data_IF_804723183914
#
_entry.id   IF_804723183914
#
_cell.length_a   1.000
_cell.length_b   1.000
_cell.length_c   1.000
_cell.angle_alpha   90.00
_cell.angle_beta   90.00
_cell.angle_gamma   90.00
#
_symmetry.space_group_name_H-M   'P 1'
#
loop_
_entity.id
_entity.type
_entity.pdbx_description
1 polymer ?
#
# COMPACT_ATOMS: atom_id res chain seq x y z
N UNK A 1 -8.71 -26.80 -31.78
CA UNK A 1 -9.07 -27.04 -30.07
C UNK A 1 -8.39 -25.72 -29.93
N UNK A 2 -8.68 -24.63 -29.42
CA UNK A 2 -7.79 -23.76 -28.22
C UNK A 2 -7.27 -24.79 -27.21
N UNK A 3 -5.83 -24.78 -27.35
CA UNK A 3 -5.16 -24.69 -26.48
C UNK A 3 -5.56 -24.78 -25.08
N UNK A 4 -6.10 -25.39 -23.71
CA UNK A 4 -6.22 -25.02 -22.24
C UNK A 4 -4.87 -24.23 -21.62
N UNK A 5 -5.69 -23.11 -21.21
CA UNK A 5 -4.23 -21.91 -20.67
C UNK A 5 -3.28 -22.86 -19.79
N UNK A 6 -1.87 -22.94 -19.51
CA UNK A 6 -1.73 -23.61 -18.63
C UNK A 6 -0.20 -22.44 -18.01
N UNK A 7 -0.50 -22.79 -16.59
CA UNK A 7 0.59 -22.02 -15.82
C UNK A 7 1.98 -22.14 -16.12
N UNK A 8 2.29 -21.26 -16.10
CA UNK A 8 3.88 -20.90 -16.68
C UNK A 8 4.83 -20.28 -16.42
N UNK A 9 6.23 -20.85 -15.51
CA UNK A 9 7.00 -19.39 -14.74
C UNK A 9 7.74 -18.74 -16.01
N UNK A 10 7.79 -17.42 -15.50
CA UNK A 10 8.83 -16.63 -15.93
C UNK A 10 9.68 -15.67 -15.15
N UNK A 11 10.74 -15.23 -15.93
CA UNK A 11 10.89 -13.71 -15.27
C UNK A 11 10.51 -12.30 -15.50
N UNK A 12 10.79 -11.48 -14.93
CA UNK A 12 10.25 -9.93 -15.17
C UNK A 12 9.87 -9.35 -16.52
N UNK A 13 11.52 -10.09 -17.30
CA UNK A 13 12.09 -9.27 -18.70
C UNK A 13 10.61 -9.83 -20.19
N UNK A 14 10.62 -11.14 -19.45
CA UNK A 14 9.66 -12.00 -20.45
C UNK A 14 8.39 -11.93 -19.72
N UNK A 15 7.61 -11.63 -18.54
CA UNK A 15 6.37 -10.90 -18.07
C UNK A 15 6.14 -9.15 -18.93
N UNK A 16 7.23 -8.64 -19.05
CA UNK A 16 6.92 -7.29 -19.69
C UNK A 16 7.06 -7.67 -21.31
N UNK A 17 7.39 -8.30 -21.72
CA UNK A 17 7.43 -8.76 -23.25
C UNK A 17 6.09 -9.55 -23.64
N UNK A 18 5.62 -10.26 -22.51
CA UNK A 18 4.05 -10.70 -22.76
C UNK A 18 2.92 -9.81 -22.89
N UNK A 19 2.95 -8.66 -21.14
CA UNK A 19 2.23 -7.76 -21.37
C UNK A 19 2.08 -6.52 -22.76
N UNK A 20 3.34 -6.59 -23.15
CA UNK A 20 3.42 -5.10 -24.13
C UNK A 20 2.46 -5.98 -25.05
N UNK A 21 2.40 -7.61 -25.63
CA UNK A 21 2.12 -7.77 -26.50
C UNK A 21 0.50 -7.71 -26.19
N UNK A 22 -0.41 -7.40 -25.45
CA UNK A 22 -1.71 -7.44 -24.96
C UNK A 22 -1.83 -5.80 -25.02
N UNK A 23 -0.93 -5.01 -24.62
CA UNK A 23 -1.21 -3.42 -24.12
C UNK A 23 -1.03 -3.03 -25.82
N UNK A 24 -0.16 -3.11 -27.33
CA UNK A 24 -0.19 -2.65 -27.79
C UNK A 24 -1.55 -2.41 -28.88
N UNK A 25 -2.17 -3.99 -28.33
CA UNK A 25 -3.75 -4.06 -28.75
C UNK A 25 -5.02 -2.91 -28.13
N UNK A 26 -4.59 -1.91 -27.28
CA UNK A 26 -4.90 -0.75 -26.62
C UNK A 26 -4.96 -0.65 -25.39
N UNK A 27 -5.93 0.02 -24.95
CA UNK A 27 -5.87 0.24 -23.07
C UNK A 27 -6.76 -0.72 -22.69
N UNK A 28 -6.26 -2.14 -21.88
CA UNK A 28 -6.82 -3.15 -21.37
C UNK A 28 -7.67 -2.74 -19.60
N UNK A 29 -8.11 -3.53 -19.28
CA UNK A 29 -8.39 -3.53 -17.79
C UNK A 29 -7.31 -4.18 -17.20
N UNK A 30 -6.70 -3.25 -16.03
CA UNK A 30 -4.93 -3.81 -15.33
C UNK A 30 -5.82 -3.51 -13.34
N UNK A 31 -5.44 -4.16 -12.85
CA UNK A 31 -5.16 -3.84 -11.58
C UNK A 31 -3.27 -3.94 -10.83
N UNK A 32 -2.59 -4.06 -12.61
CA UNK A 32 -1.32 -3.67 -12.01
C UNK A 32 -0.65 -2.34 -12.56
N UNK A 33 0.04 -1.76 -11.99
CA UNK A 33 0.41 -0.14 -12.28
C UNK A 33 2.13 0.04 -12.25
N UNK A 34 2.66 -1.26 -12.10
CA UNK A 34 3.92 -0.86 -12.29
C UNK A 34 4.59 -0.69 -11.06
N UNK A 35 5.91 -1.72 -10.53
CA UNK A 35 6.24 -1.85 -9.62
C UNK A 35 7.88 -2.25 -10.15
N UNK A 36 8.60 -1.19 -9.57
CA UNK A 36 10.66 -1.11 -10.12
C UNK A 36 11.17 -2.36 -9.18
N UNK A 37 10.47 -2.47 -8.50
CA UNK A 37 10.64 -3.60 -7.76
C UNK A 37 10.49 -4.99 -7.77
N UNK A 38 9.99 -4.91 -8.81
CA UNK A 38 9.67 -6.39 -9.24
C UNK A 38 10.74 -7.37 -9.93
N UNK A 39 12.26 -6.60 -10.57
CA UNK A 39 12.74 -6.76 -11.43
C UNK A 39 13.43 -8.22 -11.14
N UNK A 40 13.32 -8.54 -10.11
CA UNK A 40 14.17 -10.10 -9.04
C UNK A 40 13.02 -10.84 -9.23
N UNK A 41 12.38 -10.76 -9.47
CA UNK A 41 10.77 -11.96 -8.97
C UNK A 41 10.83 -12.44 -10.19
N UNK A 42 10.71 -14.24 -9.45
CA UNK A 42 9.55 -14.52 -10.74
C UNK A 42 8.18 -15.34 -10.75
N UNK A 43 7.77 -15.05 -11.64
CA UNK A 43 6.16 -15.02 -11.68
C UNK A 43 5.84 -16.10 -12.61
N UNK A 44 4.50 -17.02 -11.67
CA UNK A 44 3.43 -18.06 -12.29
C UNK A 44 2.57 -16.92 -13.67
N UNK A 45 2.38 -17.48 -14.60
CA UNK A 45 1.64 -16.65 -15.91
C UNK A 45 0.87 -17.71 -16.27
N UNK A 46 -0.51 -16.71 -16.61
CA UNK A 46 -1.14 -17.92 -17.30
C UNK A 46 -1.93 -16.88 -18.40
N UNK A 47 -2.25 -17.14 -19.73
CA UNK A 47 -2.50 -16.31 -20.69
C UNK A 47 -3.49 -16.77 -21.83
N UNK A 48 -3.91 -15.98 -22.34
CA UNK A 48 -4.80 -16.53 -23.37
C UNK A 48 -4.45 -14.88 -24.55
N UNK A 49 -5.34 -14.90 -25.73
CA UNK A 49 -4.96 -13.97 -26.49
C UNK A 49 -4.95 -12.28 -25.84
N UNK A 50 -6.24 -12.23 -25.21
CA UNK A 50 -7.20 -10.99 -24.90
C UNK A 50 -6.56 -10.82 -23.53
N UNK A 51 -5.99 -11.83 -22.94
CA UNK A 51 -5.85 -11.57 -21.07
C UNK A 51 -4.63 -12.05 -20.80
N UNK A 52 -4.20 -11.81 -19.67
CA UNK A 52 -2.69 -12.07 -18.96
C UNK A 52 -3.56 -11.97 -17.48
N UNK A 53 -3.07 -13.14 -16.68
CA UNK A 53 -2.75 -13.49 -15.41
C UNK A 53 -1.43 -13.56 -14.95
N UNK A 54 -1.10 -12.90 -14.01
CA UNK A 54 0.19 -13.70 -13.34
C UNK A 54 0.51 -13.22 -11.68
N UNK A 55 1.48 -13.88 -11.16
CA UNK A 55 1.92 -13.76 -9.90
C UNK A 55 2.95 -14.00 -9.39
N UNK A 56 2.84 -13.68 -8.17
CA UNK A 56 4.45 -14.01 -7.49
C UNK A 56 3.95 -14.11 -5.75
N UNK A 57 4.71 -14.77 -5.18
CA UNK A 57 5.11 -14.27 -3.44
C UNK A 57 6.01 -13.05 -3.45
N UNK A 58 4.91 -12.30 -2.31
CA UNK A 58 5.15 -10.99 -1.72
C UNK A 58 5.21 -11.29 -0.35
N UNK A 59 6.28 -11.49 -0.16
CA UNK A 59 6.51 -11.69 1.46
C UNK A 59 5.66 -12.74 2.22
N UNK A 60 4.57 -13.08 2.89
CA UNK A 60 4.01 -13.88 2.78
C UNK A 60 2.52 -14.28 1.81
N UNK A 61 2.03 -13.20 1.13
CA UNK A 61 1.07 -13.52 0.09
C UNK A 61 0.82 -13.38 -0.92
N UNK A 62 0.37 -14.87 -1.87
CA UNK A 62 0.81 -14.25 -3.60
C UNK A 62 -0.48 -13.01 -3.63
N UNK A 63 0.86 -12.55 -4.78
CA UNK A 63 -0.26 -11.18 -4.84
C UNK A 63 -0.56 -11.88 -6.67
N UNK A 64 -1.84 -10.85 -7.28
CA UNK A 64 -2.21 -11.38 -8.66
C UNK A 64 -2.52 -10.06 -9.23
N UNK A 65 -2.02 -10.18 -10.31
CA UNK A 65 -2.55 -9.08 -11.28
C UNK A 65 -2.75 -9.60 -12.62
N UNK A 66 -3.55 -8.82 -13.31
CA UNK A 66 -3.69 -9.17 -14.62
C UNK A 66 -4.02 -7.94 -16.05
N UNK A 67 -3.63 -8.11 -17.07
CA UNK A 67 -4.27 -7.39 -18.26
C UNK A 67 -5.31 -8.00 -19.05
N UNK A 68 -6.22 -7.76 -19.54
CA UNK A 68 -7.56 -8.17 -20.23
C UNK A 68 -8.29 -6.64 -20.92
N UNK A 69 -8.35 -7.28 -22.09
CA UNK A 69 -9.66 -6.75 -22.93
C UNK A 69 -10.85 -7.36 -22.82
N UNK A 70 -11.29 -8.69 -22.42
CA UNK A 70 -11.93 -9.79 -21.96
C UNK A 70 -12.35 -9.93 -20.42
N UNK A 71 -13.27 -9.09 -19.90
CA UNK A 71 -13.17 -9.09 -18.54
C UNK A 71 -13.86 -10.60 -17.56
N UNK A 72 -14.72 -11.40 -18.96
CA UNK A 72 -14.83 -12.81 -18.26
C UNK A 72 -13.76 -14.00 -18.57
N UNK A 73 -12.83 -13.76 -18.93
CA UNK A 73 -11.57 -14.30 -19.16
C UNK A 73 -10.93 -14.21 -17.64
N UNK A 74 -11.01 -12.88 -17.34
CA UNK A 74 -10.38 -12.18 -16.12
C UNK A 74 -10.41 -13.40 -15.12
N UNK A 75 -11.95 -13.81 -14.99
CA UNK A 75 -12.22 -14.55 -13.49
C UNK A 75 -12.27 -15.89 -13.96
N UNK A 76 -11.93 -16.29 -15.11
CA UNK A 76 -11.75 -17.83 -15.47
C UNK A 76 -10.21 -18.09 -15.16
N UNK A 77 -9.42 -17.19 -16.01
CA UNK A 77 -8.07 -17.48 -15.45
C UNK A 77 -7.49 -17.09 -14.16
N UNK A 78 -8.11 -16.52 -13.30
CA UNK A 78 -8.17 -16.55 -11.67
C UNK A 78 -8.20 -17.73 -11.26
N UNK A 79 -8.96 -18.66 -11.58
CA UNK A 79 -9.20 -19.82 -10.69
C UNK A 79 -7.61 -20.89 -11.11
N UNK A 80 -6.93 -20.35 -11.68
CA UNK A 80 -5.54 -21.00 -11.98
C UNK A 80 -4.53 -20.14 -10.89
N UNK A 81 -4.84 -19.24 -10.15
CA UNK A 81 -4.02 -18.67 -8.72
C UNK A 81 -4.31 -18.97 -7.71
N UNK A 82 -3.16 -19.22 -6.78
CA UNK A 82 -3.35 -19.86 -5.64
C UNK A 82 -4.61 -19.22 -4.80
N UNK A 83 -5.20 -20.42 -3.93
CA UNK A 83 -6.73 -19.96 -3.21
C UNK A 83 -6.42 -18.73 -2.59
N UNK A 84 -5.15 -18.76 -1.41
CA UNK A 84 -4.70 -17.77 -0.96
C UNK A 84 -4.44 -16.58 -1.52
N UNK A 85 -4.57 -16.26 -2.54
CA UNK A 85 -3.94 -14.79 -3.75
C UNK A 85 -4.39 -13.50 -3.47
N UNK A 86 -3.96 -12.57 -3.41
CA UNK A 86 -4.96 -11.24 -3.32
C UNK A 86 -4.54 -10.43 -4.28
N UNK A 87 -5.69 -10.01 -4.44
CA UNK A 87 -5.86 -8.71 -5.56
C UNK A 87 -5.69 -7.45 -5.14
N UNK A 88 -5.35 -6.74 -5.46
CA UNK A 88 -5.67 -5.42 -4.87
C UNK A 88 -5.96 -4.29 -5.91
N UNK A 89 -7.52 -3.75 -5.95
CA UNK A 89 -7.83 -2.90 -7.46
C UNK A 89 -8.31 -1.40 -6.56
N UNK A 90 -7.19 -0.93 -7.40
CA UNK A 90 -7.55 0.61 -7.50
C UNK A 90 -8.31 1.51 -8.40
N UNK A 91 -9.68 2.01 -7.55
CA UNK A 91 -10.41 3.21 -8.34
C UNK A 91 -10.50 4.17 -8.02
N UNK A 92 -11.00 5.09 -8.52
CA UNK A 92 -11.85 6.55 -8.19
C UNK A 92 -12.93 6.66 -8.02
N UNK A 93 -13.69 5.54 -8.23
CA UNK A 93 -15.48 5.35 -8.00
C UNK A 93 -15.66 4.73 -6.88
N UNK A 94 -16.72 5.27 -5.69
CA UNK A 94 -16.88 4.36 -4.46
C UNK A 94 -17.73 3.46 -5.34
N UNK A 95 -17.70 2.46 -4.48
CA UNK A 95 -19.20 1.73 -4.45
C UNK A 95 -18.93 0.43 -5.45
N UNK A 96 -17.67 0.31 -6.24
CA UNK A 96 -17.27 -0.40 -7.27
C UNK A 96 -17.30 -1.80 -7.27
N UNK A 97 -17.23 -2.16 -5.18
CA UNK A 97 -17.54 -3.68 -5.05
C UNK A 97 -18.10 -5.01 -5.90
N UNK A 98 -19.19 -4.79 -6.07
CA UNK A 98 -20.19 -5.52 -6.62
C UNK A 98 -19.51 -6.30 -7.89
N UNK A 99 -19.00 -4.71 -8.54
CA UNK A 99 -18.67 -4.83 -10.03
C UNK A 99 -17.50 -5.57 -10.05
N UNK A 100 -16.96 -5.55 -8.99
CA UNK A 100 -15.02 -6.17 -9.04
C UNK A 100 -15.29 -7.98 -8.15
N UNK A 101 -15.77 -7.84 -7.36
CA UNK A 101 -16.48 -9.63 -7.07
C UNK A 101 -17.12 -10.24 -8.15
N UNK A 102 -17.93 -9.78 -9.19
CA UNK A 102 -18.43 -10.15 -10.64
C UNK A 102 -17.11 -10.78 -11.64
N UNK A 103 -16.29 -9.07 -11.72
CA UNK A 103 -15.57 -9.42 -13.12
C UNK A 103 -14.12 -10.52 -12.51
N UNK A 104 -13.77 -10.48 -11.43
CA UNK A 104 -12.83 -11.16 -10.45
C UNK A 104 -13.27 -12.95 -9.92
N UNK A 105 -14.28 -12.59 -9.38
CA UNK A 105 -15.02 -14.31 -9.00
C UNK A 105 -14.19 -13.96 -7.44
N UNK A 106 -13.07 -12.85 -7.03
CA UNK A 106 -12.78 -12.71 -5.70
C UNK A 106 -13.78 -12.08 -5.06
N UNK A 107 -14.00 -12.39 -3.48
CA UNK A 107 -14.61 -10.91 -2.59
C UNK A 107 -14.18 -10.10 -1.88
N UNK A 108 -14.70 -9.32 -1.85
CA UNK A 108 -13.30 -7.65 -1.29
C UNK A 108 -13.79 -8.05 0.15
N UNK A 109 -12.56 -8.22 0.58
CA UNK A 109 -11.72 -8.40 1.77
C UNK A 109 -12.09 -7.63 2.37
N UNK A 110 -11.13 -6.40 2.57
CA UNK A 110 -10.97 -4.73 3.28
C UNK A 110 -11.09 -3.71 1.40
N UNK A 111 -11.67 -2.67 2.39
CA UNK A 111 -11.63 -1.47 1.14
C UNK A 111 -10.46 -0.31 2.46
N UNK A 112 -9.54 0.25 0.92
CA UNK A 112 -9.19 1.55 1.77
C UNK A 112 -9.32 2.79 1.11
N UNK A 113 -9.30 4.06 1.78
CA UNK A 113 -9.88 5.17 0.91
C UNK A 113 -8.43 5.87 1.26
N UNK A 114 -8.12 6.44 0.04
CA UNK A 114 -7.08 7.61 0.00
C UNK A 114 -7.23 8.80 0.09
N UNK A 115 -6.84 9.09 1.16
CA UNK A 115 -6.71 10.72 1.81
C UNK A 115 -5.60 11.36 1.07
N UNK A 116 -5.27 12.63 1.01
CA UNK A 116 -4.28 13.54 0.11
C UNK A 116 -4.40 14.57 0.26
N UNK A 117 -3.56 15.87 -0.13
CA UNK A 117 -3.51 17.16 -0.62
C UNK A 117 -2.15 17.79 -0.79
N UNK A 118 -2.38 18.58 -1.78
CA UNK A 118 -1.10 19.36 -2.02
C UNK A 118 -0.61 20.32 -0.94
N UNK A 119 0.69 20.35 -1.32
CA UNK A 119 1.57 20.86 -0.32
C UNK A 119 2.26 22.19 -1.00
N UNK A 120 2.07 23.19 -0.53
CA UNK A 120 2.67 24.51 -1.28
C UNK A 120 4.06 24.62 -0.77
N UNK A 121 4.34 24.36 0.74
CA UNK A 121 5.27 24.94 1.30
C UNK A 121 5.31 24.50 2.89
N UNK A 122 6.58 24.75 3.83
CA UNK A 122 6.14 24.21 4.61
C UNK A 122 5.49 25.50 5.47
N UNK A 123 5.56 26.60 5.33
CA UNK A 123 4.85 27.84 6.02
C UNK A 123 3.41 27.09 6.23
N UNK A 124 2.58 26.69 5.04
CA UNK A 124 1.13 26.57 4.29
C UNK A 124 0.77 25.35 5.49
N UNK A 125 1.68 24.15 5.43
CA UNK A 125 1.63 23.14 6.12
C UNK A 125 1.97 23.40 8.47
N UNK A 126 2.57 24.23 8.29
CA UNK A 126 2.59 24.96 9.89
C UNK A 126 1.25 25.40 10.21
N UNK A 127 0.98 26.07 8.91
CA UNK A 127 -0.54 26.54 9.37
C UNK A 127 -1.39 25.62 9.42
N UNK A 128 -1.74 24.84 8.47
CA UNK A 128 -2.46 23.33 8.60
C UNK A 128 -2.29 22.90 9.46
N UNK A 129 -1.45 22.11 10.51
CA UNK A 129 -1.18 21.58 11.38
C UNK A 129 -1.97 22.78 12.73
N UNK A 130 -1.43 23.94 12.90
CA UNK A 130 -2.00 24.67 13.89
C UNK A 130 -3.71 24.87 13.80
N UNK A 131 -4.47 24.17 12.99
CA UNK A 131 -5.65 24.60 13.09
C UNK A 131 -5.82 22.95 13.63
N UNK A 132 -5.29 21.94 13.99
CA UNK A 132 -5.49 20.80 14.54
C UNK A 132 -5.82 20.85 15.75
N UNK A 133 -6.66 20.32 16.53
CA UNK A 133 -6.62 20.43 18.20
C UNK A 133 -5.81 19.46 18.89
N UNK A 134 -4.83 19.06 17.93
CA UNK A 134 -3.86 17.96 19.01
C UNK A 134 -2.65 18.92 18.86
N UNK A 135 -2.63 20.01 17.95
CA UNK A 135 -1.54 20.93 18.25
C UNK A 135 -0.65 21.40 19.34
N UNK A 136 -1.55 21.62 20.37
CA UNK A 136 -1.47 22.24 21.40
C UNK A 136 -0.75 21.51 22.72
N UNK A 137 -0.80 20.28 22.03
CA UNK A 137 -0.06 19.21 22.66
C UNK A 137 1.27 18.24 22.04
N UNK A 138 1.53 19.28 20.59
CA UNK A 138 2.60 18.87 20.46
C UNK A 138 3.36 18.83 21.13
N UNK A 139 4.68 17.90 20.86
CA UNK A 139 6.28 18.22 21.55
C UNK A 139 7.48 17.59 21.08
N UNK A 140 8.22 18.32 20.90
CA UNK A 140 9.64 17.81 19.32
C UNK A 140 10.26 16.69 20.02
N UNK A 141 9.69 16.72 21.82
CA UNK A 141 11.01 15.61 22.39
C UNK A 141 10.83 14.31 21.47
N UNK A 142 9.14 14.07 21.52
CA UNK A 142 8.55 12.57 20.66
C UNK A 142 9.11 12.20 19.21
N UNK A 143 9.58 10.80 19.20
CA UNK A 143 10.14 10.30 18.27
C UNK A 143 11.20 10.11 17.90
N UNK A 144 11.84 9.15 17.65
CA UNK A 144 13.33 9.18 17.13
C UNK A 144 13.26 7.99 15.89
N UNK A 145 14.40 8.54 15.23
CA UNK A 145 15.08 7.02 14.10
C UNK A 145 14.87 5.97 15.07
N UNK A 146 14.59 4.92 14.29
CA UNK A 146 14.45 3.99 14.64
C UNK A 146 15.61 3.44 14.14
N UNK A 147 16.81 2.34 14.81
CA UNK A 147 18.07 1.74 14.39
C UNK A 147 17.92 0.35 13.99
N UNK A 148 18.67 -0.19 13.17
CA UNK A 148 19.08 -1.88 12.80
C UNK A 148 18.65 -2.48 13.71
N UNK A 149 19.19 -2.84 15.32
CA UNK A 149 18.80 -3.12 16.46
C UNK A 149 17.19 -3.63 17.04
N UNK A 150 16.13 -2.55 16.13
CA UNK A 150 14.81 -2.85 16.47
C UNK A 150 14.10 -3.24 15.58
N UNK A 151 14.79 -3.85 14.53
CA UNK A 151 14.17 -4.21 13.15
C UNK A 151 13.17 -5.80 13.32
N UNK A 152 13.92 -7.00 14.37
CA UNK A 152 12.67 -7.62 15.03
C UNK A 152 11.82 -7.08 16.04
N UNK A 153 12.12 -5.76 16.52
CA UNK A 153 10.76 -5.87 17.40
C UNK A 153 10.20 -5.29 16.22
N UNK A 154 9.88 -3.85 15.79
CA UNK A 154 9.50 -3.52 14.90
C UNK A 154 8.45 -4.71 14.38
N UNK A 155 9.14 -5.78 13.76
CA UNK A 155 8.59 -6.53 12.26
C UNK A 155 7.67 -7.65 13.09
N UNK A 156 8.01 -7.71 14.22
CA UNK A 156 6.84 -8.47 15.23
C UNK A 156 5.74 -7.82 15.70
N UNK A 157 5.52 -6.50 16.17
CA UNK A 157 4.68 -5.71 16.39
C UNK A 157 3.83 -5.16 15.28
N UNK A 158 4.30 -5.19 14.06
CA UNK A 158 3.48 -4.58 12.48
C UNK A 158 2.59 -5.95 12.04
N UNK A 159 3.36 -7.11 12.69
CA UNK A 159 2.83 -8.98 12.04
C UNK A 159 1.75 -9.34 13.11
N UNK A 160 1.77 -8.66 14.41
CA UNK A 160 0.96 -8.78 14.80
C UNK A 160 -0.14 -7.93 14.94
N UNK A 161 -0.21 -6.89 14.85
CA UNK A 161 -0.95 -5.71 14.47
C UNK A 161 -1.47 -5.02 13.41
N UNK A 162 -0.94 -5.95 12.24
CA UNK A 162 -1.40 -5.67 11.20
C UNK A 162 -2.06 -6.71 10.18
N UNK A 163 -3.22 -6.94 9.13
CA UNK A 163 -3.49 -7.68 8.32
C UNK A 163 -2.20 -8.52 7.01
N UNK A 164 -2.18 -9.31 7.39
CA UNK A 164 -1.05 -9.49 6.46
C UNK A 164 -1.61 -9.97 4.99
N UNK A 165 -2.74 -9.81 4.57
CA UNK A 165 -3.47 -9.90 3.81
C UNK A 165 -4.02 -8.75 3.16
N UNK A 166 -4.22 -7.34 3.88
CA UNK A 166 -4.42 -6.57 3.28
C UNK A 166 -3.78 -5.00 3.60
N UNK A 167 -3.02 -5.50 4.69
CA UNK A 167 -2.30 -4.29 4.67
C UNK A 167 -0.57 -5.10 4.43
N UNK A 168 -0.34 -3.39 3.21
CA UNK A 168 1.31 -4.21 2.66
C UNK A 168 2.17 -4.25 3.50
N UNK A 169 2.67 -5.21 4.33
CA UNK A 169 3.87 -5.06 5.26
C UNK A 169 5.44 -5.74 4.61
N UNK A 170 6.19 -4.87 5.02
CA UNK A 170 7.40 -5.23 4.61
C UNK A 170 8.37 -6.43 4.90
N UNK A 171 8.81 -6.69 3.94
CA UNK A 171 9.61 -7.72 4.53
C UNK A 171 11.19 -7.12 5.14
N UNK A 172 11.72 -8.37 6.06
CA UNK A 172 12.84 -8.02 7.13
C UNK A 172 14.08 -6.83 6.01
N UNK A 173 14.48 -7.18 5.09
CA UNK A 173 15.20 -6.79 3.82
C UNK A 173 14.61 -5.23 3.75
N UNK A 174 13.20 -5.27 3.60
CA UNK A 174 12.60 -4.01 2.91
C UNK A 174 12.27 -2.65 4.17
N UNK A 175 12.49 -3.58 5.51
CA UNK A 175 12.06 -2.31 6.40
C UNK A 175 13.46 -2.17 6.87
N UNK A 176 14.73 -2.83 6.77
CA UNK A 176 15.54 -2.86 6.85
C UNK A 176 16.44 -1.24 6.04
N UNK A 177 16.27 -1.27 4.87
CA UNK A 177 16.77 -0.26 3.97
C UNK A 177 15.81 1.04 4.30
N UNK A 178 14.27 0.86 4.76
CA UNK A 178 13.58 1.90 5.59
C UNK A 178 14.22 2.31 6.32
N UNK A 179 14.80 1.42 7.51
CA UNK A 179 15.45 2.28 8.58
C UNK A 179 16.60 3.01 8.18
N UNK A 180 17.72 2.29 7.49
CA UNK A 180 18.98 3.04 7.26
C UNK A 180 18.50 4.12 6.20
N UNK A 181 17.53 4.05 5.21
CA UNK A 181 17.13 5.66 4.32
C UNK A 181 16.46 6.91 5.78
N UNK A 182 16.18 6.70 6.85
CA UNK A 182 15.91 7.08 7.88
C UNK A 182 13.99 7.67 7.93
N UNK A 183 13.65 6.70 6.98
CA UNK A 183 12.14 6.46 7.19
C UNK A 183 11.25 5.61 7.89
N UNK A 184 11.77 5.31 8.99
CA UNK A 184 11.01 4.87 10.19
C UNK A 184 11.22 5.50 11.40
N UNK A 185 10.37 5.94 12.17
CA UNK A 185 10.05 6.43 13.30
C UNK A 185 9.87 5.65 14.10
N UNK A 186 9.99 5.67 15.56
CA UNK A 186 9.55 5.17 16.68
C UNK A 186 9.45 6.12 17.89
N UNK A 187 8.24 5.68 18.65
CA UNK A 187 8.32 6.06 20.08
C UNK A 187 8.26 5.10 20.92
N UNK A 188 9.17 4.92 22.53
CA UNK A 188 9.14 4.07 22.99
C UNK A 188 8.72 4.60 24.74
N UNK A 189 7.98 3.69 25.36
CA UNK A 189 7.79 3.92 26.82
C UNK A 189 8.22 2.63 27.47
N UNK A 190 8.58 2.76 28.77
CA UNK A 190 9.42 2.01 29.50
C UNK A 190 10.14 0.80 28.53
N UNK A 191 11.40 1.00 28.19
CA UNK A 191 11.79 0.39 27.04
C UNK A 191 10.94 -0.24 25.86
N UNK A 192 9.90 -0.24 25.64
CA UNK A 192 8.68 -1.06 24.66
C UNK A 192 8.15 0.01 23.50
N UNK A 193 8.44 -0.51 21.76
CA UNK A 193 7.86 0.57 21.46
C UNK A 193 6.54 0.36 21.46
N UNK A 194 5.97 2.02 21.68
CA UNK A 194 4.47 1.74 21.67
C UNK A 194 4.08 3.05 20.06
N UNK A 195 4.94 3.64 19.48
CA UNK A 195 4.29 3.92 18.24
C UNK A 195 5.21 3.95 17.11
N UNK A 196 5.16 3.28 15.95
CA UNK A 196 5.70 3.07 15.00
C UNK A 196 5.23 4.14 13.59
N UNK A 197 6.08 4.69 12.94
CA UNK A 197 5.51 5.72 11.77
C UNK A 197 6.65 5.72 11.03
N UNK A 198 6.19 4.55 9.68
CA UNK A 198 6.84 4.31 8.51
C UNK A 198 6.35 5.79 7.31
N UNK A 199 7.11 5.97 6.69
CA UNK A 199 7.02 6.61 5.49
C UNK A 199 7.68 6.53 4.35
N UNK A 200 7.27 6.96 3.03
CA UNK A 200 8.35 7.18 1.84
C UNK A 200 8.25 7.90 1.13
N UNK A 201 9.00 8.03 0.24
CA UNK A 201 9.12 9.53 -0.37
C UNK A 201 9.82 8.87 -1.78
N UNK A 202 8.61 9.83 -2.62
CA UNK A 202 8.08 8.78 -4.26
C UNK A 202 8.10 10.22 -5.07
N UNK A 203 9.63 10.62 -5.48
CA UNK A 203 9.70 11.77 -6.22
C UNK A 203 9.26 13.22 -4.67
N UNK A 204 8.57 14.03 -5.46
CA UNK A 204 7.90 14.98 -4.91
C UNK A 204 6.32 14.56 -3.48
N UNK A 205 5.88 12.99 -3.36
CA UNK A 205 5.04 12.38 -3.17
C UNK A 205 5.68 12.09 -1.83
N UNK A 206 5.17 12.84 -0.56
CA UNK A 206 5.17 12.27 0.93
C UNK A 206 4.35 11.19 0.91
N UNK A 207 4.15 9.37 1.19
CA UNK A 207 3.20 8.19 1.25
C UNK A 207 3.49 8.25 3.06
N UNK A 208 2.66 8.66 3.72
CA UNK A 208 2.12 8.28 4.70
C UNK A 208 1.86 6.69 4.97
N UNK A 209 2.72 5.53 4.87
CA UNK A 209 2.20 4.09 4.91
C UNK A 209 1.87 3.44 6.15
N UNK A 210 2.28 3.32 7.11
CA UNK A 210 2.32 2.66 8.37
C UNK A 210 2.20 3.66 9.69
N UNK A 211 1.12 3.42 10.38
CA UNK A 211 0.73 4.26 11.38
C UNK A 211 0.73 2.98 12.74
N UNK A 212 1.32 3.09 13.49
CA UNK A 212 1.04 2.26 14.58
C UNK A 212 1.17 2.96 16.00
N UNK A 213 -0.03 3.15 16.81
CA UNK A 213 0.17 3.94 18.11
C UNK A 213 -0.62 3.04 19.22
N UNK A 214 -0.11 2.72 20.32
CA UNK A 214 -0.37 2.12 21.25
C UNK A 214 -0.34 3.17 22.56
N UNK A 215 -0.10 4.37 22.37
CA UNK A 215 0.54 5.50 23.02
C UNK A 215 -0.66 6.34 22.84
N UNK A 216 -0.46 7.78 23.46
CA UNK A 216 -1.69 8.95 23.15
C UNK A 216 -1.38 9.37 21.87
N UNK A 217 -2.57 10.13 21.45
CA UNK A 217 -3.09 10.52 20.00
C UNK A 217 -1.78 11.87 19.35
N UNK A 218 -1.66 12.33 20.84
CA UNK A 218 -0.73 13.27 20.65
C UNK A 218 1.07 13.31 20.05
N UNK A 219 1.47 11.73 20.63
CA UNK A 219 2.61 11.23 20.21
C UNK A 219 3.17 10.93 18.70
N UNK A 220 2.09 10.40 18.14
CA UNK A 220 2.17 10.12 16.82
C UNK A 220 1.72 11.20 15.89
N UNK A 221 1.00 12.19 16.49
CA UNK A 221 0.71 13.34 15.86
C UNK A 221 2.18 14.50 15.55
N UNK A 222 2.78 14.05 16.82
CA UNK A 222 4.13 15.34 16.75
C UNK A 222 5.02 14.57 16.02
N UNK A 223 5.24 13.30 15.75
CA UNK A 223 6.36 12.26 15.08
C UNK A 223 5.72 12.97 13.59
N UNK A 224 4.42 13.03 13.10
CA UNK A 224 3.94 12.38 11.86
C UNK A 224 4.36 14.38 11.50
N UNK A 225 3.53 15.60 12.42
CA UNK A 225 3.92 16.63 11.95
C UNK A 225 5.42 17.32 11.44
N UNK A 226 6.25 16.54 12.56
CA UNK A 226 8.08 16.81 12.67
C UNK A 226 8.48 16.30 11.27
N UNK A 227 8.05 14.74 10.99
CA UNK A 227 8.42 14.22 9.82
C UNK A 227 8.37 14.84 8.77
N UNK A 228 6.66 15.28 8.42
CA UNK A 228 6.26 15.74 7.11
C UNK A 228 6.77 17.16 7.21
N UNK A 229 6.61 18.11 8.36
CA UNK A 229 7.69 19.37 7.84
C UNK A 229 9.20 18.89 7.47
N UNK A 230 9.97 18.79 8.12
CA UNK A 230 10.83 18.25 7.79
C UNK A 230 11.53 17.64 6.23
N UNK A 231 10.18 16.84 5.51
CA UNK A 231 10.58 15.84 4.40
C UNK A 231 10.11 17.30 3.11
N UNK A 232 9.47 18.38 3.79
CA UNK A 232 8.82 19.22 3.10
C UNK A 232 9.73 20.39 2.56
N UNK A 233 10.63 20.23 3.87
CA UNK A 233 11.90 21.40 3.79
C UNK A 233 13.09 20.78 3.04
N UNK A 234 13.38 19.45 3.16
CA UNK A 234 14.51 18.61 2.62
C UNK A 234 14.50 18.32 1.43
N UNK A 235 13.25 17.61 0.61
CA UNK A 235 12.91 17.09 -0.81
C UNK A 235 12.08 17.50 -1.58
N UNK A 236 11.46 19.12 -0.78
CA UNK A 236 10.50 19.73 -1.64
C UNK A 236 9.24 19.03 -1.96
N UNK A 237 8.68 18.20 -1.18
CA UNK A 237 7.73 17.70 -1.18
C UNK A 237 6.23 18.54 -1.82
N UNK A 238 5.61 17.69 -2.54
CA UNK A 238 4.56 18.76 -3.16
C UNK A 238 3.33 18.26 -2.81
N UNK A 239 3.30 16.93 -2.33
CA UNK A 239 2.00 15.98 -2.67
C UNK A 239 1.86 15.01 -0.94
N UNK A 240 1.02 14.96 -0.54
CA UNK A 240 1.17 14.19 0.46
C UNK A 240 -0.41 13.24 0.65
N UNK A 241 0.09 12.20 0.75
CA UNK A 241 -0.85 10.83 0.91
C UNK A 241 -0.86 9.73 1.77
N UNK A 242 -1.97 9.16 2.13
CA UNK A 242 -2.07 7.83 2.81
C UNK A 242 -3.08 7.01 2.59
N UNK A 243 -3.28 5.89 3.27
CA UNK A 243 -4.38 4.75 3.04
C UNK A 243 -4.81 4.98 4.49
N UNK A 244 -6.34 4.95 4.06
CA UNK A 244 -6.99 4.62 5.53
C UNK A 244 -8.12 3.04 5.33
N UNK A 245 -8.37 2.32 6.02
CA UNK A 245 -9.20 1.17 5.98
C UNK A 245 -10.54 2.18 6.26
N UNK A 246 -11.69 1.45 5.59
CA UNK A 246 -12.74 2.44 5.31
C UNK A 246 -13.80 2.60 6.37
N UNK A 247 -13.58 1.00 7.59
CA UNK A 247 -13.80 0.64 8.68
C UNK A 247 -12.95 1.23 9.82
N UNK A 248 -12.01 1.71 9.68
CA UNK A 248 -11.35 2.21 10.89
C UNK A 248 -11.55 3.39 11.27
N UNK A 249 -12.69 3.15 12.49
CA UNK A 249 -13.35 4.67 13.20
C UNK A 249 -12.18 5.32 13.60
N UNK A 250 -11.25 5.15 14.00
CA UNK A 250 -10.51 5.78 14.91
C UNK A 250 -9.02 6.74 13.94
N UNK A 251 -9.48 6.26 13.19
CA UNK A 251 -8.38 6.47 12.08
C UNK A 251 -9.47 7.87 10.94
N UNK A 252 -10.84 7.41 10.69
CA UNK A 252 -11.40 8.34 10.39
C UNK A 252 -11.84 9.46 11.09
N UNK A 253 -12.36 9.33 12.63
CA UNK A 253 -12.46 10.12 13.40
C UNK A 253 -11.23 11.49 13.37
N UNK A 254 -10.04 10.76 13.66
CA UNK A 254 -8.76 11.51 13.57
C UNK A 254 -8.39 12.85 12.45
N UNK A 255 -8.92 12.23 10.94
CA UNK A 255 -8.87 12.58 10.03
C UNK A 255 -10.03 13.66 9.38
N UNK A 256 -11.06 13.72 10.48
CA UNK A 256 -12.33 14.38 10.70
C UNK A 256 -13.01 13.70 9.26
N UNK A 257 -13.32 12.08 9.08
CA UNK A 257 -13.87 12.16 7.90
C UNK A 257 -14.07 12.35 6.76
N UNK A 258 -12.40 12.44 6.10
CA UNK A 258 -12.07 12.62 4.32
C UNK A 258 -12.75 12.02 4.20
N UNK A 259 -13.15 12.97 2.27
CA UNK A 259 -13.20 12.35 1.18
C UNK A 259 -12.20 11.67 0.88
N UNK A 260 -12.40 10.49 0.04
CA UNK A 260 -11.57 9.92 -0.50
C UNK A 260 -11.23 10.21 -1.75
N UNK A 261 -10.09 10.20 -2.28
CA UNK A 261 -9.85 10.87 -4.14
C UNK A 261 -9.90 9.72 -4.56
N UNK A 262 -9.31 8.62 -4.16
CA UNK A 262 -9.03 6.53 -4.62
C UNK A 262 -9.66 6.05 -3.87
N UNK A 263 -9.91 4.75 -3.96
CA UNK A 263 -10.26 3.54 -3.36
C UNK A 263 -9.49 2.61 -3.51
N UNK A 264 -8.97 1.37 -2.71
CA UNK A 264 -8.22 0.42 -3.03
C UNK A 264 -9.01 -1.15 -2.60
N UNK A 265 -9.65 -1.69 -3.26
CA UNK A 265 -10.41 -2.96 -2.74
C UNK A 265 -9.43 -4.21 -2.99
N UNK A 266 -9.23 -4.67 -1.56
CA UNK A 266 -8.24 -5.63 -1.43
C UNK A 266 -9.49 -6.98 -1.43
N UNK A 267 -9.14 -7.98 -2.49
CA UNK A 267 -9.65 -9.27 -2.73
C UNK A 267 -9.08 -10.26 -2.36
N UNK A 268 -9.60 -11.10 -1.24
CA UNK A 268 -9.25 -12.14 -1.22
C UNK A 268 -10.09 -13.59 -1.19
N UNK A 269 -10.19 -15.03 -1.04
CA UNK A 269 -11.21 -16.00 -0.72
C UNK A 269 -11.05 -16.16 0.67
N UNK A 270 -10.76 -15.77 1.77
CA UNK A 270 -10.45 -15.75 3.24
C UNK A 270 -11.68 -14.75 3.65
N UNK A 271 -12.35 -16.03 4.06
CA UNK A 271 -13.72 -15.31 5.25
C UNK A 271 -13.15 -15.98 6.54
#
# INVERSE_FOLDING_TARGET
>A
MLEKPEVQSCNFCELQKRISKIVRAGRPVTNFYGQKELVNQKFQVVQTNQTIVFWYLDTVVCRVYFYSFNEPEIKELLKMAPQDAVLDILSRKPGEKVKWESVTGFPVYAVYGRVGHSIVGAKEERERFSHNPLDRFYREEYGRLAKKEQLEEIQKILRERFDRYADHLYSDEEMEELIVNNQVWIQCEDNQITTIFVYKIEGKKFYSNISFNDSTADVLYSIQKKVLLKAVEEYNIAYYYGWIRINNRQALKKNHYPDFDAYDYVMCHRC
#
